data_IF_529794662879
#
_entry.id   IF_529794662879
#
_cell.length_a   1.000
_cell.length_b   1.000
_cell.length_c   1.000
_cell.angle_alpha   90.00
_cell.angle_beta   90.00
_cell.angle_gamma   90.00
#
_symmetry.space_group_name_H-M   'P 1'
#
loop_
_entity.id
_entity.type
_entity.pdbx_description
1 polymer ?
#
# COMPACT_ATOMS: atom_id res chain seq x y z
N UNK A 1 -20.30 -25.81 -29.14
CA UNK A 1 -19.18 -25.00 -27.70
C UNK A 1 -17.92 -25.12 -28.06
N UNK A 2 -17.25 -24.74 -28.26
CA UNK A 2 -15.78 -24.46 -28.28
C UNK A 2 -15.36 -24.14 -27.23
N UNK A 3 -14.16 -25.36 -26.85
CA UNK A 3 -13.20 -25.65 -25.45
C UNK A 3 -12.89 -24.49 -24.62
N UNK A 4 -13.20 -24.21 -23.19
CA UNK A 4 -12.54 -22.97 -22.40
C UNK A 4 -10.94 -23.09 -22.94
N UNK A 5 -10.11 -22.21 -23.47
CA UNK A 5 -9.25 -21.71 -23.56
C UNK A 5 -7.97 -21.71 -22.51
N UNK A 6 -6.99 -22.89 -22.48
CA UNK A 6 -6.15 -23.22 -21.65
C UNK A 6 -5.49 -21.49 -20.70
N UNK A 7 -5.51 -20.93 -19.56
CA UNK A 7 -4.78 -19.97 -18.94
C UNK A 7 -3.82 -20.35 -19.30
N UNK A 8 -2.59 -19.21 -19.63
CA UNK A 8 -1.11 -19.25 -19.91
C UNK A 8 -0.94 -18.95 -18.78
N UNK A 9 0.12 -19.52 -18.57
CA UNK A 9 1.63 -19.59 -16.89
C UNK A 9 1.58 -17.89 -16.68
N UNK A 10 2.22 -17.43 -15.87
CA UNK A 10 2.19 -16.21 -15.32
C UNK A 10 3.56 -15.52 -16.21
N UNK A 11 3.25 -14.25 -16.60
CA UNK A 11 4.41 -13.81 -17.43
C UNK A 11 5.76 -13.21 -16.10
N UNK A 12 6.48 -13.48 -16.69
CA UNK A 12 7.52 -12.90 -16.02
C UNK A 12 7.63 -11.78 -16.57
N UNK A 13 8.50 -10.46 -15.75
CA UNK A 13 8.83 -9.51 -15.59
C UNK A 13 10.18 -9.25 -16.56
N UNK A 14 9.03 -8.29 -17.58
CA UNK A 14 10.61 -7.36 -18.09
C UNK A 14 11.88 -7.17 -17.62
N UNK A 15 13.37 -8.06 -18.12
CA UNK A 15 14.60 -8.26 -17.51
C UNK A 15 15.30 -7.43 -16.69
N UNK A 16 15.01 -5.98 -16.68
CA UNK A 16 14.86 -4.78 -16.97
C UNK A 16 14.92 -3.55 -15.83
N UNK A 17 13.58 -4.19 -15.07
CA UNK A 17 13.36 -3.14 -14.14
C UNK A 17 13.87 -3.68 -12.51
N UNK A 18 14.63 -3.65 -12.28
CA UNK A 18 14.99 -3.52 -10.64
C UNK A 18 15.88 -2.42 -10.34
N UNK A 19 15.12 -1.68 -9.35
CA UNK A 19 14.91 -0.31 -8.57
C UNK A 19 15.89 -1.09 -7.52
N UNK A 20 17.18 0.35 -7.83
CA UNK A 20 17.96 -0.01 -6.49
C UNK A 20 17.34 0.84 -5.34
N UNK A 21 17.79 -0.49 -4.28
CA UNK A 21 17.34 -0.02 -2.73
C UNK A 21 17.72 1.65 -2.44
N UNK A 22 17.04 2.58 -2.46
CA UNK A 22 17.37 3.62 -1.77
C UNK A 22 18.60 3.61 -0.56
N UNK A 23 20.11 4.12 -0.93
CA UNK A 23 20.71 3.91 -0.15
C UNK A 23 20.47 4.51 1.13
N UNK A 24 19.99 5.57 1.85
CA UNK A 24 19.96 6.11 2.81
C UNK A 24 18.66 5.49 3.64
N UNK A 25 17.92 4.49 3.21
CA UNK A 25 17.50 2.79 3.97
C UNK A 25 18.13 1.82 4.22
N UNK A 26 19.20 1.72 3.97
CA UNK A 26 19.99 0.48 4.14
C UNK A 26 20.86 1.34 5.16
N UNK A 27 21.26 -0.35 6.22
CA UNK A 27 21.82 -0.14 7.24
C UNK A 27 23.30 -0.30 7.18
N UNK A 28 23.83 0.12 8.16
CA UNK A 28 26.02 -0.13 8.22
C UNK A 28 25.86 -1.67 8.21
N UNK A 29 24.97 -2.61 8.86
CA UNK A 29 24.58 -4.27 8.46
C UNK A 29 24.79 -4.65 7.68
N UNK A 30 24.08 -4.16 6.51
CA UNK A 30 23.68 -4.56 5.37
C UNK A 30 21.72 -4.72 5.11
N UNK A 31 21.32 -4.40 5.98
CA UNK A 31 19.92 -4.67 5.94
C UNK A 31 19.08 -3.10 5.87
N UNK A 32 17.84 -3.31 5.27
CA UNK A 32 17.16 -2.42 4.95
C UNK A 32 15.90 -2.42 5.87
N UNK A 33 15.76 -0.49 6.18
CA UNK A 33 14.43 -0.13 7.44
C UNK A 33 13.36 -0.06 6.09
N UNK A 34 12.25 -0.55 6.47
CA UNK A 34 10.51 -0.66 5.10
C UNK A 34 9.79 -0.27 6.66
N UNK A 35 9.03 1.06 5.71
CA UNK A 35 7.94 1.23 6.33
C UNK A 35 6.65 0.94 6.08
N UNK A 36 5.81 0.16 7.20
CA UNK A 36 4.46 -0.75 6.40
C UNK A 36 2.92 0.59 6.56
N UNK A 37 2.31 0.58 5.63
CA UNK A 37 1.12 1.61 5.64
C UNK A 37 -0.21 0.78 5.58
N UNK A 38 -0.03 -0.08 5.60
CA UNK A 38 -1.65 -0.86 4.44
C UNK A 38 -1.43 -2.64 5.05
N UNK A 39 -1.66 -3.53 4.30
CA UNK A 39 -1.29 -5.06 4.89
C UNK A 39 0.00 -5.05 5.47
N UNK A 40 1.15 -4.11 5.15
CA UNK A 40 1.88 -4.36 5.95
C UNK A 40 2.36 -4.39 7.66
N UNK A 41 1.22 -3.53 7.94
CA UNK A 41 0.74 -2.90 9.26
C UNK A 41 0.59 -4.91 10.39
N UNK A 42 0.48 -5.65 9.64
CA UNK A 42 0.35 -6.88 9.97
C UNK A 42 1.62 -7.49 9.84
N UNK A 43 2.54 -8.13 10.62
CA UNK A 43 3.73 -8.51 10.76
C UNK A 43 3.60 -9.74 9.93
N UNK A 44 2.72 -10.75 10.15
CA UNK A 44 2.40 -11.58 9.61
C UNK A 44 2.42 -11.54 7.77
N UNK A 45 1.50 -10.50 7.24
CA UNK A 45 2.20 -9.89 5.93
C UNK A 45 2.97 -9.53 5.46
N UNK A 46 3.87 -9.03 6.50
CA UNK A 46 5.34 -8.69 6.21
C UNK A 46 6.15 -9.76 6.22
N UNK A 47 6.25 -10.58 6.41
CA UNK A 47 6.67 -11.99 6.80
C UNK A 47 6.57 -13.26 5.59
N UNK A 48 5.37 -12.66 4.94
CA UNK A 48 4.92 -13.53 3.79
C UNK A 48 5.83 -12.82 2.40
N UNK A 49 6.43 -11.74 2.10
CA UNK A 49 7.66 -11.07 1.28
C UNK A 49 8.74 -11.20 1.84
N UNK A 50 9.07 -11.06 3.12
CA UNK A 50 10.45 -10.81 3.73
C UNK A 50 10.51 -11.83 5.25
N UNK A 51 10.38 -12.63 5.12
CA UNK A 51 10.58 -13.81 5.95
C UNK A 51 11.20 -13.76 7.33
N UNK A 52 12.55 -13.55 7.00
CA UNK A 52 14.13 -13.00 8.01
C UNK A 52 13.96 -11.77 8.25
N UNK A 53 12.69 -10.63 8.48
CA UNK A 53 12.31 -9.38 9.07
C UNK A 53 12.62 -9.77 10.69
N UNK A 54 12.83 -8.41 11.04
CA UNK A 54 13.74 -8.41 12.32
C UNK A 54 12.94 -6.61 12.83
N UNK A 55 12.70 -6.88 14.12
CA UNK A 55 12.41 -5.52 15.01
C UNK A 55 11.22 -4.51 14.39
N UNK A 56 10.30 -5.60 14.36
CA UNK A 56 9.09 -5.30 13.99
C UNK A 56 7.98 -4.31 15.45
N UNK A 57 8.08 -2.87 14.86
CA UNK A 57 7.27 -1.57 16.01
C UNK A 57 6.35 -1.09 15.46
N UNK A 58 5.63 -0.60 15.83
CA UNK A 58 5.15 0.66 15.74
C UNK A 58 6.02 2.06 15.32
N UNK A 59 5.56 2.79 14.51
CA UNK A 59 6.32 4.19 13.94
C UNK A 59 5.09 5.26 13.56
N UNK A 60 5.72 6.76 14.07
CA UNK A 60 4.97 8.06 13.41
C UNK A 60 5.48 8.31 11.92
N UNK A 61 4.46 8.90 11.10
CA UNK A 61 5.16 9.35 9.49
C UNK A 61 4.11 10.70 9.92
N UNK A 62 4.59 11.58 9.44
CA UNK A 62 5.06 13.00 9.24
C UNK A 62 4.69 13.64 7.61
N UNK A 63 4.29 14.17 7.41
CA UNK A 63 4.43 15.12 5.57
C UNK A 63 3.80 14.05 4.54
N UNK A 64 2.51 12.94 5.20
CA UNK A 64 2.26 12.42 4.29
C UNK A 64 0.66 12.02 4.46
N UNK A 65 -0.38 11.62 3.59
CA UNK A 65 -1.27 10.77 3.52
C UNK A 65 -1.83 9.56 3.37
N UNK A 66 -2.12 8.87 3.27
CA UNK A 66 -2.88 6.99 2.94
C UNK A 66 -4.05 7.36 2.18
N UNK A 67 -3.95 6.88 0.77
CA UNK A 67 -5.17 6.87 -0.22
C UNK A 67 -5.31 5.84 -0.52
N UNK A 68 -6.53 5.26 -0.87
CA UNK A 68 -7.07 4.40 -1.65
C UNK A 68 -7.43 4.85 -2.97
N UNK A 69 -6.18 5.33 -4.11
CA UNK A 69 -6.54 5.47 -5.67
C UNK A 69 -5.68 4.95 -6.40
N UNK A 70 -5.34 3.48 -6.38
CA UNK A 70 -5.22 3.45 -7.47
C UNK A 70 -5.36 1.66 -7.62
N UNK A 71 -5.27 1.26 -8.36
CA UNK A 71 -5.78 -0.13 -8.77
C UNK A 71 -4.19 -0.83 -9.05
N UNK A 72 -4.41 -2.09 -7.94
CA UNK A 72 -3.33 -3.30 -8.08
C UNK A 72 -3.86 -4.17 -9.15
N UNK A 73 -3.29 -4.61 -10.40
CA UNK A 73 -3.34 -5.74 -11.17
C UNK A 73 -3.82 -7.09 -10.60
N UNK A 74 -3.02 -6.89 -9.54
CA UNK A 74 -2.99 -8.10 -8.91
C UNK A 74 -4.46 -8.89 -8.23
N UNK A 75 -5.10 -7.83 -7.74
CA UNK A 75 -6.31 -7.66 -7.13
C UNK A 75 -7.34 -8.27 -8.21
N UNK A 76 -7.32 -8.74 -9.77
CA UNK A 76 -7.99 -9.07 -10.81
C UNK A 76 -7.93 -10.16 -10.72
N UNK A 77 -5.98 -10.67 -10.95
CA UNK A 77 -5.92 -11.88 -10.79
C UNK A 77 -6.07 -12.81 -9.67
N UNK A 78 -6.24 -12.27 -8.26
CA UNK A 78 -6.74 -12.84 -7.39
C UNK A 78 -8.14 -12.56 -7.01
N UNK A 79 -9.22 -12.06 -8.03
CA UNK A 79 -10.63 -12.45 -7.77
C UNK A 79 -11.00 -11.66 -6.70
N UNK A 80 -10.48 -10.57 -6.02
CA UNK A 80 -10.76 -9.99 -5.19
C UNK A 80 -11.27 -8.26 -5.78
N UNK A 81 -10.83 -7.81 -6.73
CA UNK A 81 -11.58 -6.61 -6.68
C UNK A 81 -12.89 -6.58 -7.92
N UNK A 82 -13.43 -5.91 -7.22
CA UNK A 82 -14.60 -5.93 -8.08
C UNK A 82 -14.84 -4.45 -9.44
N UNK A 83 -15.02 -4.60 -10.74
CA UNK A 83 -15.02 -3.23 -11.33
C UNK A 83 -16.55 -2.96 -11.91
N UNK A 84 -17.71 -3.67 -11.69
CA UNK A 84 -19.08 -3.93 -11.66
C UNK A 84 -18.91 -2.70 -10.49
N UNK A 85 -18.40 -2.62 -9.26
CA UNK A 85 -18.81 -1.65 -8.55
C UNK A 85 -17.70 -0.35 -7.74
N UNK A 86 -16.92 -0.75 -8.69
CA UNK A 86 -15.40 -0.10 -8.28
C UNK A 86 -14.76 -0.20 -7.51
N UNK A 87 -15.43 -1.68 -6.18
CA UNK A 87 -14.17 -1.30 -5.37
C UNK A 87 -13.18 -2.49 -6.00
N UNK A 88 -11.76 -1.40 -6.30
CA UNK A 88 -10.89 -1.91 -6.98
C UNK A 88 -9.80 -0.98 -6.45
N UNK A 89 -9.71 -0.65 -5.78
CA UNK A 89 -8.50 0.13 -5.07
C UNK A 89 -7.89 -0.28 -4.10
N UNK A 90 -6.78 -0.38 -4.78
CA UNK A 90 -5.71 -0.73 -2.88
C UNK A 90 -4.74 1.16 -2.37
N UNK A 91 -4.13 0.41 -1.33
CA UNK A 91 -3.84 1.68 -0.79
C UNK A 91 -2.18 2.23 -1.10
N UNK A 92 -1.87 3.70 -1.17
CA UNK A 92 -0.72 3.74 -1.26
C UNK A 92 -0.53 5.49 -0.01
N UNK A 93 0.91 5.96 -0.49
CA UNK A 93 0.68 7.26 0.02
C UNK A 93 1.35 7.86 -0.75
N UNK A 94 0.83 9.17 -0.30
CA UNK A 94 0.90 10.68 -1.18
C UNK A 94 1.45 11.90 -0.05
N UNK A 95 2.76 12.26 -0.73
CA UNK A 95 3.19 13.34 0.24
C UNK A 95 2.50 14.67 -0.09
N UNK A 96 2.14 15.24 0.63
CA UNK A 96 1.54 16.28 1.17
C UNK A 96 1.82 17.63 0.11
N UNK A 97 1.16 18.45 -0.44
CA UNK A 97 1.25 19.50 -1.20
C UNK A 97 1.63 20.93 -0.75
N UNK A 98 1.91 21.88 -0.70
CA UNK A 98 1.61 23.36 -0.49
C UNK A 98 -0.03 23.59 -0.48
N UNK A 99 -0.49 23.78 0.91
CA UNK A 99 -1.57 24.26 0.75
C UNK A 99 -2.92 22.80 1.30
N UNK A 100 -2.02 21.60 1.63
CA UNK A 100 -2.71 20.65 2.47
C UNK A 100 -2.52 20.55 4.16
N UNK A 101 -3.23 20.70 4.84
CA UNK A 101 -3.44 20.32 6.39
C UNK A 101 -3.32 19.33 6.53
N UNK A 102 -1.59 19.51 7.48
CA UNK A 102 -1.15 18.18 8.32
C UNK A 102 -1.88 17.41 9.21
N UNK A 103 -2.97 18.07 9.93
CA UNK A 103 -3.91 17.83 10.90
C UNK A 103 -4.74 16.94 10.72
N UNK A 104 -5.27 17.21 9.11
CA UNK A 104 -6.47 16.11 8.29
C UNK A 104 -5.85 15.29 7.97
N UNK A 105 -4.54 15.34 7.32
CA UNK A 105 -3.55 14.58 6.74
C UNK A 105 -3.26 13.22 7.42
N UNK A 106 -3.07 13.63 8.73
CA UNK A 106 -1.85 12.59 9.54
C UNK A 106 -2.08 12.84 11.04
N UNK A 107 -3.03 13.88 11.64
CA UNK A 107 -3.50 14.15 12.86
C UNK A 107 -2.27 15.09 13.61
N UNK A 108 -2.25 15.14 14.61
CA UNK A 108 -0.84 16.31 15.42
C UNK A 108 -0.01 15.02 15.59
N UNK A 109 -0.10 13.89 16.24
CA UNK A 109 1.05 12.78 16.26
C UNK A 109 1.97 12.59 14.93
N UNK A 110 1.32 12.55 13.94
CA UNK A 110 1.47 11.66 12.24
C UNK A 110 0.53 10.44 12.38
N UNK A 111 0.78 9.72 11.53
CA UNK A 111 0.10 8.36 11.03
C UNK A 111 1.02 7.32 11.62
N UNK A 112 0.26 6.54 12.39
CA UNK A 112 0.73 5.42 12.80
C UNK A 112 1.08 4.43 11.72
N UNK A 113 2.08 3.71 11.61
CA UNK A 113 2.33 2.95 10.86
C UNK A 113 3.33 1.51 11.41
N UNK A 114 3.84 0.60 10.51
CA UNK A 114 5.10 -0.43 11.34
C UNK A 114 6.17 0.17 10.82
N UNK A 115 7.02 -0.10 11.49
CA UNK A 115 8.91 -0.35 10.61
C UNK A 115 8.52 -1.45 10.81
N UNK A 116 9.76 -2.42 10.51
CA UNK A 116 11.10 -3.54 10.29
C UNK A 116 12.31 -3.34 9.72
N UNK A 117 12.91 -4.19 9.84
CA UNK A 117 14.23 -4.30 8.72
C UNK A 117 14.03 -5.30 8.18
N UNK A 118 14.85 -6.02 6.88
CA UNK A 118 14.43 -6.83 5.80
C UNK A 118 16.25 -7.00 5.61
N UNK A 119 16.61 -8.38 5.09
CA UNK A 119 18.39 -8.32 4.77
C UNK A 119 18.17 -7.62 3.51
N UNK A 120 19.75 -7.19 3.42
CA UNK A 120 19.23 -6.27 1.95
C UNK A 120 19.69 -7.54 0.61
N UNK A 121 18.95 -8.92 0.53
CA UNK A 121 18.86 -9.83 -0.13
C UNK A 121 17.68 -10.06 -0.57
N UNK A 122 16.81 -9.49 0.48
CA UNK A 122 15.01 -9.85 0.54
C UNK A 122 14.92 -8.16 -0.26
N UNK A 123 15.50 -7.30 -0.51
CA UNK A 123 14.97 -6.18 -1.23
C UNK A 123 14.13 -6.62 -2.24
N UNK A 124 14.76 -7.41 -3.05
CA UNK A 124 14.47 -7.31 -4.91
C UNK A 124 13.42 -7.88 -4.54
N UNK A 125 12.95 -9.21 -3.78
CA UNK A 125 11.68 -9.32 -3.83
C UNK A 125 10.34 -8.60 -3.12
N UNK A 126 10.40 -7.81 -2.15
CA UNK A 126 10.04 -6.56 -1.94
C UNK A 126 9.76 -5.43 -3.06
N UNK A 127 10.65 -5.49 -3.47
CA UNK A 127 10.77 -3.95 -4.91
C UNK A 127 9.64 -4.82 -6.02
N UNK A 128 10.16 -5.90 -6.79
CA UNK A 128 9.30 -6.74 -6.98
C UNK A 128 7.30 -7.29 -7.04
N UNK A 129 7.39 -7.06 -5.72
CA UNK A 129 5.80 -6.69 -5.15
C UNK A 129 5.25 -5.73 -5.27
N UNK A 130 6.55 -4.32 -5.01
CA UNK A 130 5.76 -3.14 -4.85
C UNK A 130 5.79 -2.93 -6.13
N UNK A 131 6.51 -3.02 -7.20
CA UNK A 131 6.91 -2.36 -8.54
C UNK A 131 5.83 -1.16 -9.08
N UNK A 132 4.95 -1.67 -8.84
CA UNK A 132 4.16 -0.08 -8.87
C UNK A 132 3.68 1.16 -8.16
N UNK A 133 4.66 1.43 -7.40
CA UNK A 133 4.81 2.47 -6.52
C UNK A 133 6.31 2.72 -7.13
N UNK A 134 6.87 3.95 -6.22
CA UNK A 134 7.78 4.63 -6.10
C UNK A 134 7.93 4.08 -4.53
N UNK A 135 9.41 3.82 -4.52
CA UNK A 135 10.37 3.14 -3.24
C UNK A 135 10.94 4.60 -3.04
N UNK A 136 10.42 4.88 -1.59
CA UNK A 136 11.25 6.47 -1.24
C UNK A 136 11.73 5.98 0.15
N UNK A 137 13.32 6.41 0.24
CA UNK A 137 13.84 6.73 1.46
C UNK A 137 13.60 8.07 2.55
N UNK A 138 12.63 7.86 3.61
CA UNK A 138 11.98 8.52 4.44
C UNK A 138 11.87 8.54 5.92
N UNK A 139 11.80 9.86 6.74
CA UNK A 139 11.67 10.12 8.03
C UNK A 139 10.84 9.53 8.50
N UNK A 140 11.10 8.40 9.83
CA UNK A 140 10.29 7.96 10.62
C UNK A 140 10.06 8.39 12.09
N UNK A 141 9.03 8.78 12.83
CA UNK A 141 9.61 8.46 14.68
C UNK A 141 9.15 7.51 15.11
N UNK A 142 9.79 6.96 16.47
CA UNK A 142 9.49 6.03 17.41
C UNK A 142 8.24 6.66 17.67
N UNK A 143 7.19 5.38 18.07
CA UNK A 143 5.57 6.12 18.51
C UNK A 143 5.36 6.15 19.88
N UNK A 144 6.57 5.45 20.88
CA UNK A 144 6.95 5.77 22.06
C UNK A 144 7.59 6.94 22.22
N UNK A 145 8.04 7.68 21.87
CA UNK A 145 8.94 8.55 21.90
C UNK A 145 7.87 10.10 22.07
N UNK A 146 7.76 10.87 23.08
CA UNK A 146 6.42 11.85 23.41
C UNK A 146 6.72 13.14 22.69
N UNK A 147 8.06 13.29 21.77
CA UNK A 147 8.75 14.50 21.11
C UNK A 147 9.75 15.21 21.57
N UNK A 148 9.82 14.95 23.16
CA UNK A 148 10.97 15.60 23.99
C UNK A 148 12.27 14.50 23.79
N UNK A 149 12.64 14.20 22.57
CA UNK A 149 14.67 14.12 22.63
C UNK A 149 15.09 12.74 22.28
N UNK A 150 13.90 11.90 21.19
CA UNK A 150 14.22 11.16 20.52
C UNK A 150 14.04 11.05 19.26
N UNK A 151 14.50 11.92 18.35
CA UNK A 151 14.64 11.98 17.43
C UNK A 151 15.02 11.03 16.53
N UNK A 152 14.56 10.13 15.82
CA UNK A 152 15.27 9.23 14.82
C UNK A 152 16.73 9.99 14.51
N UNK A 153 17.67 9.09 14.80
CA UNK A 153 18.83 9.78 14.36
C UNK A 153 18.96 9.85 12.97
N UNK A 154 18.67 10.48 11.79
CA UNK A 154 18.64 10.77 10.65
C UNK A 154 17.90 9.63 10.10
N UNK A 155 17.60 8.26 10.84
CA UNK A 155 17.18 7.19 10.28
C UNK A 155 15.99 7.39 9.03
N UNK A 156 16.28 6.48 7.70
CA UNK A 156 15.81 6.70 6.81
C UNK A 156 15.03 5.53 6.69
N UNK A 157 13.76 4.90 6.17
CA UNK A 157 13.74 3.55 5.76
C UNK A 157 12.60 3.76 4.13
N UNK A 158 12.59 2.47 3.86
CA UNK A 158 11.78 2.70 2.67
C UNK A 158 9.90 2.58 2.91
N UNK A 159 9.65 3.76 2.00
CA UNK A 159 8.03 3.59 1.84
C UNK A 159 7.95 3.94 0.55
N UNK A 160 6.64 2.95 0.39
CA UNK A 160 5.76 2.95 -1.15
C UNK A 160 4.90 3.84 -1.09
N UNK A 161 4.90 4.74 -2.18
CA UNK A 161 4.83 6.30 -2.31
C UNK A 161 4.21 6.33 -3.58
N UNK A 162 3.01 6.70 -4.05
CA UNK A 162 2.48 7.25 -4.87
C UNK A 162 3.29 7.52 -6.17
N UNK A 163 3.13 6.46 -7.49
CA UNK A 163 3.57 6.84 -8.47
C UNK A 163 2.89 7.56 -9.64
N UNK A 164 3.57 7.50 -10.89
CA UNK A 164 2.36 7.84 -11.67
C UNK A 164 2.05 6.24 -13.07
N UNK A 165 1.01 7.33 -13.90
CA UNK A 165 0.66 5.56 -15.18
C UNK A 165 1.72 5.84 -16.07
N UNK A 166 2.49 6.78 -15.86
CA UNK A 166 3.37 7.04 -16.57
C UNK A 166 4.76 6.24 -16.45
N UNK A 167 5.21 6.52 -15.33
CA UNK A 167 6.29 5.07 -14.63
C UNK A 167 5.97 4.08 -14.70
N UNK A 168 4.58 3.77 -14.46
CA UNK A 168 3.86 2.06 -14.77
C UNK A 168 4.65 1.53 -15.90
N UNK A 169 3.58 2.73 -16.90
CA UNK A 169 3.82 2.36 -18.23
C UNK A 169 4.87 2.10 -18.49
N UNK A 170 6.26 2.69 -18.11
CA UNK A 170 7.47 2.78 -18.69
C UNK A 170 8.06 1.11 -18.49
N UNK A 171 7.65 0.77 -17.25
CA UNK A 171 8.39 -0.27 -16.55
C UNK A 171 7.49 -1.87 -17.08
N UNK A 172 5.98 -1.36 -17.77
CA UNK A 172 5.26 -2.49 -17.51
C UNK A 172 4.85 -2.62 -19.22
N UNK A 173 5.30 -1.52 -19.99
CA UNK A 173 4.29 -1.60 -21.54
C UNK A 173 5.19 -2.56 -22.07
N UNK A 174 5.74 -3.71 -22.18
CA UNK A 174 5.86 -4.37 -23.32
C UNK A 174 4.48 -5.42 -23.80
N UNK A 175 3.72 -5.64 -22.13
CA UNK A 175 2.55 -6.01 -22.27
C UNK A 175 1.50 -5.59 -22.94
N UNK A 176 1.69 -3.81 -22.39
CA UNK A 176 0.37 -3.34 -22.59
C UNK A 176 0.28 -2.93 -24.11
N UNK A 177 0.91 -3.57 -24.81
CA UNK A 177 1.28 -2.85 -26.32
C UNK A 177 1.06 -3.90 -27.41
N UNK A 178 0.41 -5.54 -26.65
CA UNK A 178 -0.40 -6.21 -27.43
C UNK A 178 -1.83 -6.53 -27.61
N UNK A 179 -2.44 -5.98 -26.49
CA UNK A 179 -3.81 -6.83 -26.20
C UNK A 179 -4.62 -5.43 -25.36
N UNK A 180 -5.53 -4.91 -25.94
CA UNK A 180 -5.95 -3.60 -25.49
C UNK A 180 -6.88 -3.33 -24.51
N UNK A 181 -6.45 -3.28 -23.41
CA UNK A 181 -6.52 -3.00 -21.96
C UNK A 181 -5.77 -3.38 -20.93
N UNK A 182 -4.34 -2.97 -19.98
CA UNK A 182 -3.83 -3.06 -19.37
C UNK A 182 -3.83 -2.49 -18.39
N UNK A 183 -4.85 -1.71 -17.53
CA UNK A 183 -4.78 -0.87 -16.39
C UNK A 183 -6.17 -2.49 -15.52
N UNK A 184 -6.00 -3.28 -15.48
CA UNK A 184 -6.87 -4.46 -14.40
C UNK A 184 -8.03 -4.65 -14.93
N UNK A 185 -8.67 -3.50 -15.44
CA UNK A 185 -10.22 -3.77 -15.75
C UNK A 185 -10.33 -3.11 -17.36
N UNK A 186 -9.33 -3.21 -17.77
CA UNK A 186 -9.31 -2.53 -19.78
C UNK A 186 -9.05 -0.79 -19.71
N UNK A 187 -8.68 -0.16 -18.38
CA UNK A 187 -8.19 1.21 -18.44
C UNK A 187 -7.11 1.28 -18.66
N UNK A 188 -6.71 2.68 -19.59
CA UNK A 188 -5.49 2.85 -20.13
C UNK A 188 -4.48 3.54 -18.43
N UNK A 189 -4.79 3.01 -17.24
CA UNK A 189 -4.31 3.44 -16.07
C UNK A 189 -4.91 2.94 -14.89
N UNK A 190 -3.46 3.14 -14.03
CA UNK A 190 -3.76 2.51 -12.32
C UNK A 190 -3.85 3.47 -11.19
N UNK A 191 -3.38 4.72 -11.47
CA UNK A 191 -2.98 5.76 -10.84
C UNK A 191 -4.65 7.13 -10.75
N UNK A 192 -5.59 6.75 -10.01
CA UNK A 192 -6.44 7.72 -10.14
C UNK A 192 -6.66 9.38 -9.63
N UNK A 193 -6.19 10.26 -10.25
CA UNK A 193 -6.38 11.65 -9.67
C UNK A 193 -6.95 12.27 -8.77
N UNK A 194 -7.14 12.98 -7.90
CA UNK A 194 -7.89 13.65 -7.07
C UNK A 194 -8.68 14.00 -7.34
N UNK A 195 -10.01 14.42 -6.24
CA UNK A 195 -11.29 15.69 -5.67
C UNK A 195 -12.66 15.37 -6.89
N UNK A 196 -12.66 14.18 -7.82
CA UNK A 196 -13.77 14.33 -8.06
C UNK A 196 -14.52 13.71 -6.77
N UNK A 197 -16.22 14.08 -6.66
CA UNK A 197 -16.69 13.62 -6.40
C UNK A 197 -18.33 13.32 -7.07
N UNK A 198 -18.54 11.71 -6.74
CA UNK A 198 -18.23 10.84 -5.70
C UNK A 198 -16.86 10.17 -6.15
N UNK A 199 -15.91 9.44 -5.78
CA UNK A 199 -14.81 8.68 -5.68
C UNK A 199 -14.48 7.93 -7.36
N UNK A 200 -13.61 8.38 -7.82
CA UNK A 200 -13.59 7.14 -9.68
C UNK A 200 -13.06 5.59 -9.03
N UNK A 201 -13.07 5.29 -7.81
CA UNK A 201 -12.72 3.75 -7.38
C UNK A 201 -13.00 3.89 -5.49
N UNK A 202 -13.19 2.89 -5.43
CA UNK A 202 -13.58 2.24 -4.21
C UNK A 202 -12.44 1.91 -3.32
N UNK A 203 -12.80 1.54 -2.11
CA UNK A 203 -11.94 0.17 -1.55
C UNK A 203 -11.78 -1.21 -2.02
N UNK A 204 -10.81 -2.09 -2.46
CA UNK A 204 -10.98 -3.29 -2.66
C UNK A 204 -11.34 -4.21 -1.31
N UNK A 205 -12.57 -4.60 -1.36
CA UNK A 205 -13.49 -4.57 0.01
C UNK A 205 -12.53 -5.89 1.44
N UNK A 206 -11.78 -7.08 0.51
CA UNK A 206 -11.33 -7.68 1.46
C UNK A 206 -10.38 -7.57 1.47
N UNK A 207 -9.27 -6.23 0.68
CA UNK A 207 -7.73 -5.93 1.19
C UNK A 207 -8.14 -4.60 2.09
N UNK A 208 -8.94 -4.08 1.56
CA UNK A 208 -9.40 -2.75 2.46
C UNK A 208 -9.85 -3.60 4.81
N UNK A 209 -10.48 -4.74 4.68
CA UNK A 209 -11.22 -5.45 5.50
C UNK A 209 -9.68 -5.75 6.64
N UNK A 210 -8.87 -6.41 5.51
CA UNK A 210 -7.33 -6.76 5.77
C UNK A 210 -6.44 -5.47 6.02
N UNK A 211 -6.50 -4.26 6.19
CA UNK A 211 -5.77 -3.45 6.53
C UNK A 211 -6.32 -3.20 7.54
N UNK A 212 -7.71 -2.97 8.05
CA UNK A 212 -8.47 -2.68 8.84
C UNK A 212 -8.21 -3.55 10.05
N UNK A 213 -8.07 -4.91 9.80
CA UNK A 213 -7.87 -5.51 10.89
C UNK A 213 -6.44 -6.11 11.37
N UNK A 214 -5.36 -5.42 10.62
CA UNK A 214 -4.14 -5.36 10.65
C UNK A 214 -3.61 -4.04 11.78
N UNK A 215 -4.35 -2.99 11.35
CA UNK A 215 -4.02 -1.70 12.27
C UNK A 215 -5.08 -1.52 13.73
N UNK A 216 -5.94 -3.12 13.45
CA UNK A 216 -6.59 -2.96 14.68
C UNK A 216 -5.41 -3.74 15.50
N UNK A 217 -4.98 -4.67 15.29
CA UNK A 217 -4.03 -5.54 16.06
C UNK A 217 -2.83 -4.48 16.79
N UNK A 218 -2.68 -3.69 16.22
CA UNK A 218 -1.70 -2.45 16.81
C UNK A 218 -2.39 -2.15 17.94
N UNK A 219 -3.44 -1.77 17.87
CA UNK A 219 -4.40 -1.44 19.29
C UNK A 219 -5.31 0.24 19.00
N UNK A 220 -5.77 0.98 19.68
CA UNK A 220 -7.14 1.66 19.58
C UNK A 220 -6.40 2.98 18.54
N UNK A 221 -5.12 3.24 19.05
CA UNK A 221 -4.63 4.77 18.58
C UNK A 221 -4.01 4.23 16.81
N UNK A 222 -3.60 3.18 16.67
CA UNK A 222 -3.32 2.46 15.22
C UNK A 222 -4.73 2.38 14.54
N UNK A 223 -5.69 1.87 15.02
CA UNK A 223 -7.00 2.17 14.57
C UNK A 223 -7.50 3.00 14.21
N UNK A 224 -7.76 4.16 15.00
CA UNK A 224 -7.86 5.51 14.89
C UNK A 224 -7.07 5.93 13.38
N UNK A 225 -5.82 6.03 14.20
CA UNK A 225 -4.90 6.99 13.00
C UNK A 225 -5.80 6.03 11.51
N UNK A 226 -5.74 4.84 11.49
CA UNK A 226 -5.87 4.31 10.27
C UNK A 226 -6.94 4.65 9.86
N UNK A 227 -8.39 4.73 10.48
CA UNK A 227 -9.93 5.04 10.30
C UNK A 227 -10.14 6.29 9.54
N UNK A 228 -9.47 6.88 10.45
CA UNK A 228 -9.39 8.79 10.51
C UNK A 228 -8.46 9.41 9.74
N UNK A 229 -7.13 8.90 9.04
CA UNK A 229 -6.04 9.44 8.74
C UNK A 229 -6.03 8.27 7.43
N UNK A 230 -7.17 8.19 6.79
CA UNK A 230 -6.94 7.21 5.69
C UNK A 230 -7.94 7.56 4.35
N UNK A 231 -7.49 7.98 3.37
CA UNK A 231 -8.99 8.70 2.54
C UNK A 231 -9.38 8.09 1.33
N UNK A 232 -10.09 7.84 0.78
CA UNK A 232 -10.99 7.60 -0.67
C UNK A 232 -10.02 8.28 -1.73
N UNK A 233 -10.34 7.55 -3.33
CA UNK A 233 -9.95 8.58 -3.73
C UNK A 233 -10.42 9.92 -4.35
N UNK A 234 -11.38 10.11 -3.55
CA UNK A 234 -11.43 11.77 -3.75
C UNK A 234 -10.72 12.77 -2.40
N UNK A 235 -10.02 12.02 -2.02
CA UNK A 235 -8.60 12.45 -0.60
C UNK A 235 -9.89 13.41 0.20
N UNK A 236 -11.00 13.16 0.58
CA UNK A 236 -11.93 13.99 1.30
C UNK A 236 -12.35 12.66 2.04
N UNK A 237 -13.15 11.93 1.54
CA UNK A 237 -14.07 10.63 2.35
C UNK A 237 -12.89 10.28 3.21
N UNK A 238 -13.13 9.85 4.33
CA UNK A 238 -12.56 9.11 5.40
C UNK A 238 -13.17 7.55 4.75
N UNK A 239 -11.90 7.01 5.43
CA UNK A 239 -12.22 5.49 5.39
C UNK A 239 -13.04 5.08 6.85
N UNK A 240 -12.93 5.95 7.75
CA UNK A 240 -14.04 6.01 9.19
C UNK A 240 -15.83 6.34 8.12
N UNK A 241 -15.98 7.35 7.29
CA UNK A 241 -17.22 7.77 7.05
C UNK A 241 -17.50 6.85 5.54
N UNK A 242 -16.60 6.02 5.26
CA UNK A 242 -16.75 4.92 3.92
C UNK A 242 -17.38 3.95 4.69
N UNK A 243 -16.88 3.43 5.78
CA UNK A 243 -17.20 2.19 6.47
C UNK A 243 -18.83 1.75 7.11
N UNK A 244 -18.81 3.30 7.92
CA UNK A 244 -19.85 3.71 8.69
C UNK A 244 -21.14 3.91 7.34
N UNK A 245 -21.33 4.08 5.99
CA UNK A 245 -22.21 4.18 5.17
C UNK A 245 -22.14 2.32 4.29
N UNK A 246 -21.37 1.62 4.59
CA UNK A 246 -20.78 0.58 4.04
C UNK A 246 -20.10 -0.67 5.24
N UNK A 247 -21.09 -1.21 6.20
CA UNK A 247 -20.31 -1.79 7.55
C UNK A 247 -19.94 -3.47 6.99
N UNK A 248 -20.88 -3.83 5.76
CA UNK A 248 -20.80 -5.24 5.32
C UNK A 248 -19.22 -5.55 4.49
N UNK A 249 -18.47 -4.25 3.99
CA UNK A 249 -17.04 -4.02 4.10
C UNK A 249 -16.13 -5.30 4.97
N UNK A 250 -16.93 -5.13 5.99
CA UNK A 250 -15.78 -6.23 7.00
C UNK A 250 -16.21 -6.87 7.66
N UNK A 251 -17.14 -7.30 6.82
CA UNK A 251 -17.96 -8.65 6.86
C UNK A 251 -17.20 -9.78 5.19
N UNK A 252 -16.56 -8.60 4.47
CA UNK A 252 -16.24 -9.57 3.48
C UNK A 252 -14.72 -10.81 3.82
N UNK A 253 -15.07 -11.94 3.32
CA UNK A 253 -13.75 -12.53 4.03
C UNK A 253 -12.91 -12.81 2.68
N UNK A 254 -11.35 -12.85 3.24
CA UNK A 254 -10.67 -12.89 1.66
C UNK A 254 -10.99 -14.37 0.59
N UNK A 255 -10.65 -14.62 -0.49
CA UNK A 255 -10.63 -15.87 -0.98
C UNK A 255 -9.94 -16.71 0.13
N UNK A 256 -9.96 -18.21 -0.13
CA UNK A 256 -9.49 -19.48 0.45
C UNK A 256 -8.13 -18.99 0.42
N UNK A 257 -7.35 -19.07 -0.76
CA UNK A 257 -6.06 -18.99 -1.09
C UNK A 257 -5.24 -17.51 -0.27
N UNK A 258 -6.26 -16.51 0.36
CA UNK A 258 -5.50 -15.52 0.76
C UNK A 258 -5.71 -15.62 2.02
N UNK A 259 -6.55 -15.99 2.87
CA UNK A 259 -6.82 -16.31 4.10
C UNK A 259 -6.25 -16.29 5.30
N UNK A 260 -4.96 -17.17 5.02
CA UNK A 260 -3.56 -16.93 5.81
C UNK A 260 -3.07 -15.71 5.61
N UNK A 261 -2.73 -14.44 4.12
CA UNK A 261 -2.58 -13.52 4.25
C UNK A 261 -3.53 -12.61 4.83
N UNK A 262 -4.72 -12.10 4.37
CA UNK A 262 -5.83 -11.05 4.44
C UNK A 262 -6.46 -11.77 5.44
N UNK A 263 -6.36 -12.63 6.28
CA UNK A 263 -7.68 -13.22 7.52
C UNK A 263 -7.23 -11.82 8.71
N UNK A 264 -6.52 -10.98 8.93
CA UNK A 264 -6.57 -10.34 9.62
C UNK A 264 -5.12 -10.44 10.35
#
# INVERSE_FOLDING_TARGET
MPPPARASPPAQASPSYAPECPPEAVRDDGWVGVVGIGSLLSERSARHTSPNLRGFKTVRLRGYRRVFAHTAPVFFERGIADGKTREVSSLSMEALEPGDDPREAHGPRGLVATYFEIPGEEFPALAAREAEFELRAVTYEDDEDDGEGGGSDGKKAILCVRSSDAAYAERHCERMKGTGGGGGFGEERIWYPGRRSPPAVYPTRAYARHCVLAAKSLGPEALASFLDHTFLADRRTTLRTHLERNPSLMETPPPPELAERYGG
#
